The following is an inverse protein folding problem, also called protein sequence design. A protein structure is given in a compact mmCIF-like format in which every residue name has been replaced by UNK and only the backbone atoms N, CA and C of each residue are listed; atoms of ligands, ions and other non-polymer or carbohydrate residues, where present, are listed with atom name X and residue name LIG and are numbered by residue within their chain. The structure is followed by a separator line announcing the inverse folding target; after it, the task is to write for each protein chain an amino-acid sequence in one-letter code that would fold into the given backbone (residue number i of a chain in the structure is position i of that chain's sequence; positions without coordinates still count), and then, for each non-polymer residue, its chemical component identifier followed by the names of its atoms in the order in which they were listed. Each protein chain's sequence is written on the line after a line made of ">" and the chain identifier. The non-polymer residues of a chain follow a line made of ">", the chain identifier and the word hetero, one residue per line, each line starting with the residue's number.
data_IF_606452027368
#
_entry.id   IF_606452027368
#
_cell.length_a   1.000
_cell.length_b   1.000
_cell.length_c   1.000
_cell.angle_alpha   90.00
_cell.angle_beta   90.00
_cell.angle_gamma   90.00
#
_symmetry.space_group_name_H-M   'P 1'
#
loop_
_entity.id
_entity.type
_entity.pdbx_description
1 polymer ?
#
# COMPACT_ATOMS: atom_id res chain seq x y z
N UNK A 1 -29.88 -8.40 -41.52
CA UNK A 1 -28.57 -9.18 -41.08
C UNK A 1 -28.60 -8.69 -39.71
N UNK A 2 -29.07 -9.28 -38.57
CA UNK A 2 -29.06 -9.08 -37.04
C UNK A 2 -27.87 -9.36 -36.33
N UNK A 3 -26.96 -8.30 -35.75
CA UNK A 3 -26.03 -8.53 -35.32
C UNK A 3 -26.25 -9.23 -34.08
N UNK A 4 -25.17 -10.53 -33.96
CA UNK A 4 -25.63 -11.35 -33.02
C UNK A 4 -24.85 -10.68 -31.52
N UNK A 5 -25.55 -10.37 -30.47
CA UNK A 5 -24.88 -9.86 -28.93
C UNK A 5 -24.58 -11.00 -28.65
N UNK A 6 -23.43 -11.13 -28.35
CA UNK A 6 -23.08 -12.14 -27.47
C UNK A 6 -23.09 -12.17 -26.30
N UNK A 7 -24.15 -13.00 -25.39
CA UNK A 7 -24.60 -13.09 -23.88
C UNK A 7 -22.92 -13.15 -23.28
N UNK A 8 -22.91 -12.02 -22.43
CA UNK A 8 -21.97 -12.25 -21.26
C UNK A 8 -22.26 -13.52 -20.46
N UNK A 9 -21.93 -14.21 -20.31
CA UNK A 9 -22.52 -15.96 -19.23
C UNK A 9 -22.75 -14.72 -18.22
N UNK A 10 -23.67 -15.03 -17.36
CA UNK A 10 -23.58 -14.44 -16.10
C UNK A 10 -22.70 -15.32 -15.42
N UNK A 11 -21.47 -15.65 -14.57
CA UNK A 11 -20.96 -16.29 -13.62
C UNK A 11 -21.66 -16.33 -12.35
N UNK A 12 -22.25 -17.42 -12.56
CA UNK A 12 -23.20 -17.77 -10.86
C UNK A 12 -21.43 -17.99 -9.63
N UNK A 13 -21.08 -17.16 -9.18
CA UNK A 13 -20.07 -18.08 -8.20
C UNK A 13 -20.85 -17.96 -6.82
N UNK A 14 -20.33 -19.35 -6.32
CA UNK A 14 -20.51 -19.74 -4.72
C UNK A 14 -20.13 -18.49 -3.66
N UNK A 15 -20.52 -18.67 -2.38
CA UNK A 15 -19.66 -17.99 -1.10
C UNK A 15 -18.35 -17.30 -1.62
N UNK A 16 -17.98 -18.76 -1.46
CA UNK A 16 -16.72 -18.77 -1.33
C UNK A 16 -15.68 -18.65 -3.05
N UNK A 17 -16.62 -18.28 -3.96
CA UNK A 17 -15.69 -18.28 -4.91
C UNK A 17 -15.39 -16.96 -5.67
N UNK A 18 -14.40 -16.68 -6.21
CA UNK A 18 -14.02 -15.39 -7.03
C UNK A 18 -13.66 -15.57 -8.34
N UNK A 19 -13.62 -14.57 -8.89
CA UNK A 19 -13.02 -14.72 -10.64
C UNK A 19 -11.66 -14.31 -10.59
N UNK A 20 -10.69 -14.53 -10.91
CA UNK A 20 -9.33 -14.31 -11.14
C UNK A 20 -9.05 -13.23 -12.18
N UNK A 21 -8.70 -12.02 -11.76
CA UNK A 21 -9.07 -10.91 -12.83
C UNK A 21 -7.76 -11.25 -13.97
N UNK A 22 -6.93 -11.55 -13.31
CA UNK A 22 -5.82 -12.19 -14.76
C UNK A 22 -5.60 -13.42 -15.42
N UNK A 23 -6.73 -14.34 -15.34
CA UNK A 23 -6.81 -15.76 -16.01
C UNK A 23 -8.33 -15.68 -16.16
N UNK A 24 -9.41 -15.05 -15.60
CA UNK A 24 -10.73 -15.07 -16.06
C UNK A 24 -11.46 -16.54 -15.18
N UNK A 25 -10.64 -17.12 -14.71
CA UNK A 25 -10.75 -18.74 -14.28
C UNK A 25 -11.56 -18.45 -12.71
N UNK A 26 -12.63 -19.23 -12.51
CA UNK A 26 -13.38 -18.67 -10.77
C UNK A 26 -12.10 -19.90 -10.00
N UNK A 27 -11.73 -19.17 -8.96
CA UNK A 27 -11.23 -19.64 -8.25
C UNK A 27 -12.07 -19.77 -6.54
N UNK A 28 -11.33 -20.80 -5.93
CA UNK A 28 -11.83 -20.82 -4.33
C UNK A 28 -11.29 -19.40 -3.47
N UNK A 29 -11.97 -18.84 -2.65
CA UNK A 29 -11.37 -17.26 -1.78
C UNK A 29 -10.68 -18.00 -0.26
N UNK A 30 -9.60 -18.17 -0.37
CA UNK A 30 -8.49 -18.58 0.16
C UNK A 30 -8.05 -16.90 0.57
N UNK A 31 -7.45 -17.49 1.76
CA UNK A 31 -6.85 -15.53 2.07
C UNK A 31 -5.50 -15.41 1.09
N UNK A 32 -4.72 -16.40 0.78
CA UNK A 32 -3.54 -16.17 -0.51
C UNK A 32 -4.56 -15.68 -1.41
N UNK A 33 -5.78 -15.98 -1.94
CA UNK A 33 -5.82 -15.77 -3.12
C UNK A 33 -6.54 -14.68 -3.57
N UNK A 34 -7.28 -13.96 -1.98
CA UNK A 34 -7.88 -12.61 -2.05
C UNK A 34 -6.60 -11.63 -2.08
N UNK A 35 -5.92 -12.33 -1.12
CA UNK A 35 -4.35 -11.36 -1.36
C UNK A 35 -3.33 -11.28 -2.46
N UNK A 36 -3.55 -12.20 -3.24
CA UNK A 36 -3.01 -12.15 -4.76
C UNK A 36 -4.12 -11.16 -5.69
N UNK A 37 -5.25 -11.54 -5.85
CA UNK A 37 -6.36 -10.28 -6.39
C UNK A 37 -5.77 -8.76 -5.89
N UNK A 38 -6.09 -8.95 -4.68
CA UNK A 38 -5.12 -7.41 -4.33
C UNK A 38 -4.29 -7.10 -4.81
N UNK A 39 -2.98 -7.71 -4.77
CA UNK A 39 -1.94 -7.25 -5.41
C UNK A 39 -1.79 -7.10 -6.51
N UNK A 40 -2.24 -7.92 -7.67
CA UNK A 40 -2.83 -7.61 -8.94
C UNK A 40 -3.35 -6.68 -9.03
N UNK A 41 -4.35 -6.29 -8.88
CA UNK A 41 -4.71 -5.33 -8.74
C UNK A 41 -4.12 -3.79 -8.05
N UNK A 42 -3.49 -3.97 -7.32
CA UNK A 42 -2.77 -2.92 -6.80
C UNK A 42 -1.86 -2.23 -7.78
N UNK A 43 -0.93 -3.61 -8.65
CA UNK A 43 0.31 -2.90 -9.40
C UNK A 43 -0.52 -2.67 -10.55
N UNK A 44 -1.80 -3.43 -11.38
CA UNK A 44 -2.13 -2.50 -12.95
C UNK A 44 -2.56 -1.24 -12.14
N UNK A 45 -3.60 -0.87 -11.35
CA UNK A 45 -4.37 0.25 -10.63
C UNK A 45 -3.35 1.56 -10.57
N UNK A 46 -2.93 1.21 -9.66
CA UNK A 46 -1.48 1.99 -8.60
C UNK A 46 -0.66 2.08 -9.67
N UNK A 47 0.27 1.04 -9.87
CA UNK A 47 1.50 0.75 -10.15
C UNK A 47 1.94 0.66 -12.09
N UNK A 48 0.28 1.38 -12.69
CA UNK A 48 0.25 1.04 -14.06
C UNK A 48 0.67 -0.24 -14.98
N UNK A 49 1.24 -0.84 -14.32
CA UNK A 49 1.69 -2.23 -14.87
C UNK A 49 0.59 -2.97 -15.66
N UNK A 50 0.28 -3.21 -17.32
CA UNK A 50 -1.00 -3.72 -18.05
C UNK A 50 -1.10 -5.38 -17.44
N UNK A 51 -2.35 -6.19 -17.38
CA UNK A 51 -2.96 -7.40 -17.20
C UNK A 51 -2.19 -8.37 -18.12
N UNK A 52 -1.59 -7.72 -19.26
CA UNK A 52 -1.22 -8.52 -20.53
C UNK A 52 0.23 -9.06 -20.28
N UNK A 53 1.13 -7.93 -19.69
CA UNK A 53 2.37 -8.49 -19.02
C UNK A 53 2.44 -9.08 -17.73
N UNK A 54 1.72 -9.45 -17.23
CA UNK A 54 1.43 -9.96 -15.71
C UNK A 54 1.23 -12.02 -16.07
N UNK A 55 1.47 -12.42 -15.18
CA UNK A 55 1.41 -14.18 -15.08
C UNK A 55 1.71 -14.53 -13.64
N UNK A 56 0.56 -15.11 -13.39
CA UNK A 56 0.16 -16.09 -12.10
C UNK A 56 0.95 -17.29 -12.25
N UNK A 57 1.49 -17.95 -10.88
CA UNK A 57 1.85 -18.69 -11.16
C UNK A 57 2.65 -19.74 -11.62
N UNK A 58 3.91 -18.60 -12.04
CA UNK A 58 5.11 -18.95 -12.84
C UNK A 58 6.24 -19.47 -12.06
N UNK A 59 6.70 -20.64 -13.30
CA UNK A 59 8.01 -21.43 -12.71
C UNK A 59 8.97 -20.40 -12.32
N UNK A 60 9.93 -20.39 -11.88
CA UNK A 60 11.62 -19.93 -11.87
C UNK A 60 12.57 -21.49 -11.90
N UNK A 61 13.16 -21.04 -12.40
CA UNK A 61 14.75 -22.40 -12.83
C UNK A 61 15.72 -21.35 -12.65
N UNK A 62 16.77 -22.08 -11.16
CA UNK A 62 17.95 -21.79 -11.15
C UNK A 62 18.61 -22.70 -10.65
N UNK A 63 20.06 -22.66 -10.74
CA UNK A 63 21.27 -23.79 -11.03
C UNK A 63 21.31 -23.08 -9.25
N UNK A 64 21.58 -24.09 -8.30
CA UNK A 64 21.52 -23.97 -6.59
C UNK A 64 23.36 -23.96 -6.78
N UNK A 65 23.94 -23.36 -6.08
CA UNK A 65 25.38 -22.48 -6.38
C UNK A 65 26.01 -23.71 -5.19
N UNK A 66 25.31 -24.56 -3.96
CA UNK A 66 26.20 -25.81 -3.06
C UNK A 66 25.74 -26.67 -4.24
N UNK A 67 24.92 -27.17 -4.74
CA UNK A 67 24.61 -28.61 -5.43
C UNK A 67 25.22 -28.51 -6.99
N UNK A 68 24.81 -27.46 -7.15
CA UNK A 68 25.29 -27.71 -8.78
C UNK A 68 24.00 -28.15 -10.01
N UNK A 69 22.77 -28.25 -8.91
CA UNK A 69 21.58 -29.03 -9.57
C UNK A 69 20.46 -27.93 -9.89
N UNK A 70 19.66 -28.18 -11.11
CA UNK A 70 18.72 -27.03 -11.32
C UNK A 70 17.43 -27.80 -10.18
N UNK A 71 16.83 -26.19 -9.79
CA UNK A 71 15.95 -26.31 -8.48
C UNK A 71 14.71 -25.56 -9.68
N UNK A 72 13.43 -25.83 -8.84
CA UNK A 72 12.18 -25.14 -9.40
C UNK A 72 11.23 -24.52 -8.54
N UNK A 73 11.30 -22.94 -8.11
CA UNK A 73 10.03 -22.36 -7.47
C UNK A 73 9.21 -21.54 -8.22
N UNK A 74 8.18 -22.27 -7.96
CA UNK A 74 7.19 -21.68 -8.71
C UNK A 74 6.34 -19.88 -7.53
N UNK A 75 6.69 -18.94 -8.27
CA UNK A 75 6.14 -17.72 -7.43
C UNK A 75 4.42 -17.12 -8.09
N UNK A 76 4.04 -16.35 -7.23
CA UNK A 76 2.59 -16.21 -7.02
C UNK A 76 2.58 -15.62 -8.49
N UNK A 77 3.16 -14.38 -8.76
CA UNK A 77 3.15 -13.61 -9.62
C UNK A 77 4.33 -13.24 -10.37
N UNK A 78 4.44 -12.76 -11.69
CA UNK A 78 5.46 -12.00 -11.87
C UNK A 78 5.20 -10.87 -13.27
N UNK A 79 6.01 -10.05 -13.08
CA UNK A 79 5.68 -9.31 -14.17
C UNK A 79 6.73 -8.85 -15.32
N UNK A 80 6.80 -9.03 -16.66
CA UNK A 80 7.65 -8.76 -17.64
C UNK A 80 7.74 -7.37 -18.18
N UNK A 81 9.19 -7.34 -18.59
CA UNK A 81 9.11 -6.26 -19.57
C UNK A 81 8.23 -5.90 -20.80
N UNK A 82 7.78 -4.93 -20.90
CA UNK A 82 6.63 -4.73 -21.61
C UNK A 82 6.92 -4.75 -23.06
N UNK A 83 5.79 -5.95 -23.82
CA UNK A 83 6.12 -6.54 -25.27
C UNK A 83 6.60 -7.20 -25.43
N UNK A 84 7.51 -8.09 -24.43
CA UNK A 84 7.96 -8.96 -24.27
C UNK A 84 7.53 -10.66 -24.18
N UNK A 85 7.66 -11.77 -24.28
CA UNK A 85 7.63 -12.99 -24.13
C UNK A 85 7.68 -12.93 -22.96
N UNK A 86 6.52 -13.78 -22.45
CA UNK A 86 6.54 -14.42 -21.11
C UNK A 86 7.52 -15.59 -20.49
N UNK A 87 8.87 -15.04 -20.58
CA UNK A 87 9.97 -15.80 -20.46
C UNK A 87 10.61 -15.27 -18.98
N UNK A 88 11.57 -16.30 -18.74
CA UNK A 88 12.48 -15.99 -17.66
C UNK A 88 13.32 -14.78 -17.59
N UNK A 89 13.77 -15.09 -18.75
CA UNK A 89 14.71 -13.65 -18.72
C UNK A 89 14.19 -12.52 -19.29
N UNK A 90 12.85 -12.16 -19.30
CA UNK A 90 11.79 -10.87 -19.36
C UNK A 90 11.22 -10.39 -17.72
N UNK A 91 11.79 -11.27 -17.44
CA UNK A 91 10.96 -11.24 -16.01
C UNK A 91 11.74 -9.62 -14.81
N UNK A 92 10.86 -8.51 -15.25
CA UNK A 92 11.47 -7.17 -14.12
C UNK A 92 11.17 -7.18 -12.68
N UNK A 93 9.84 -7.85 -12.74
CA UNK A 93 9.42 -7.69 -10.99
C UNK A 93 9.10 -9.09 -10.65
N UNK A 94 9.21 -9.70 -9.43
CA UNK A 94 8.78 -10.73 -8.65
C UNK A 94 8.12 -10.39 -7.42
N UNK A 95 6.60 -11.21 -7.37
CA UNK A 95 5.97 -10.90 -6.40
C UNK A 95 5.17 -12.08 -5.27
N UNK A 96 5.94 -12.45 -4.04
CA UNK A 96 5.24 -13.69 -3.56
C UNK A 96 4.03 -13.24 -2.65
N UNK A 97 3.24 -14.03 -2.64
CA UNK A 97 2.02 -13.67 -2.24
C UNK A 97 1.65 -14.86 -1.06
N UNK A 98 1.89 -14.47 -0.06
CA UNK A 98 1.26 -15.18 1.30
C UNK A 98 -0.09 -15.28 2.01
N UNK A 99 -0.44 -16.30 2.56
CA UNK A 99 -1.54 -16.46 3.91
C UNK A 99 -1.38 -15.48 5.00
N UNK A 100 -2.39 -14.64 5.02
CA UNK A 100 -2.08 -13.76 6.23
C UNK A 100 -1.35 -14.52 8.11
N UNK A 101 -1.50 -15.61 7.99
CA UNK A 101 -0.44 -15.97 9.38
C UNK A 101 0.91 -16.33 9.41
N UNK A 102 1.46 -16.22 7.50
CA UNK A 102 2.51 -16.16 7.62
C UNK A 102 3.34 -15.29 8.22
N UNK A 103 4.41 -15.45 8.69
CA UNK A 103 5.77 -14.08 9.07
C UNK A 103 6.49 -13.85 8.14
N UNK A 104 6.56 -12.28 7.86
CA UNK A 104 8.26 -11.93 6.99
C UNK A 104 9.29 -12.88 7.26
N UNK A 105 9.40 -13.46 8.66
CA UNK A 105 11.01 -13.68 9.59
C UNK A 105 10.33 -15.48 9.58
N UNK A 106 9.45 -15.97 8.67
CA UNK A 106 9.40 -17.41 9.00
C UNK A 106 10.51 -18.06 7.69
N UNK A 107 11.03 -19.06 8.13
CA UNK A 107 12.42 -19.89 7.84
C UNK A 107 11.46 -20.56 6.73
N UNK A 108 10.64 -20.59 6.18
CA UNK A 108 10.49 -21.42 4.84
C UNK A 108 9.57 -21.00 4.10
N UNK A 109 8.26 -19.90 4.14
CA UNK A 109 7.60 -18.93 3.97
C UNK A 109 7.96 -17.64 3.61
N UNK A 110 8.65 -16.90 4.46
CA UNK A 110 9.29 -15.41 4.96
C UNK A 110 10.20 -14.67 3.64
N UNK A 111 10.24 -13.73 3.73
CA UNK A 111 10.76 -12.76 2.91
C UNK A 111 12.10 -13.33 1.99
N UNK A 112 13.05 -13.68 3.07
CA UNK A 112 14.10 -14.26 2.45
C UNK A 112 14.28 -15.74 1.76
N UNK A 113 13.36 -16.97 2.51
CA UNK A 113 13.38 -18.00 2.54
C UNK A 113 12.53 -18.09 0.95
N UNK A 114 11.86 -16.83 0.38
CA UNK A 114 11.07 -16.79 -0.75
C UNK A 114 11.30 -16.34 -2.14
N UNK A 115 11.17 -14.68 -1.42
CA UNK A 115 11.01 -13.62 -2.34
C UNK A 115 12.77 -13.58 -2.33
N UNK A 116 13.68 -13.12 -2.10
CA UNK A 116 15.19 -13.05 -2.20
C UNK A 116 15.74 -14.12 -3.11
N UNK A 117 15.33 -15.02 -2.47
CA UNK A 117 15.55 -16.60 -3.40
C UNK A 117 15.26 -16.31 -4.94
N UNK A 118 14.15 -15.85 -4.88
CA UNK A 118 13.12 -15.63 -6.15
C UNK A 118 14.05 -14.69 -7.23
N UNK A 119 14.08 -13.61 -6.69
CA UNK A 119 14.90 -12.13 -7.65
C UNK A 119 16.41 -12.79 -7.76
N UNK A 120 17.21 -13.46 -6.84
CA UNK A 120 18.58 -13.73 -6.92
C UNK A 120 18.47 -14.38 -8.07
N UNK A 121 17.39 -15.55 -8.81
CA UNK A 121 17.25 -16.50 -9.67
C UNK A 121 17.02 -16.12 -11.37
N UNK A 122 17.03 -14.59 -11.04
CA UNK A 122 16.31 -14.14 -12.28
C UNK A 122 17.43 -12.78 -12.18
N UNK A 123 18.16 -12.86 -13.45
CA UNK A 123 19.00 -12.01 -13.58
C UNK A 123 18.71 -10.37 -13.78
N UNK A 124 17.63 -10.47 -14.79
CA UNK A 124 16.76 -9.41 -14.86
C UNK A 124 15.99 -8.76 -13.82
N UNK A 125 15.86 -9.62 -13.07
CA UNK A 125 14.79 -8.96 -11.68
C UNK A 125 15.06 -7.58 -11.15
N UNK A 126 15.18 -6.73 -11.53
CA UNK A 126 15.83 -5.64 -9.88
C UNK A 126 14.54 -5.21 -9.12
N UNK A 127 13.61 -5.76 -9.10
CA UNK A 127 12.35 -5.16 -7.82
C UNK A 127 11.54 -6.29 -7.30
N UNK A 128 11.22 -6.20 -6.00
CA UNK A 128 10.52 -7.83 -5.83
C UNK A 128 9.46 -6.99 -4.74
N UNK A 129 8.22 -7.77 -4.10
CA UNK A 129 7.42 -7.53 -3.60
C UNK A 129 7.09 -8.94 -2.55
N UNK A 130 7.04 -8.73 -1.25
CA UNK A 130 6.67 -9.58 -0.45
C UNK A 130 5.20 -9.00 0.26
N UNK A 131 4.36 -10.35 0.11
CA UNK A 131 2.65 -9.58 0.87
C UNK A 131 2.29 -10.76 1.44
N UNK A 132 1.83 -10.58 2.79
CA UNK A 132 0.54 -11.60 3.05
C UNK A 132 -0.67 -10.92 3.68
N UNK A 133 -1.04 -9.57 2.77
CA UNK A 133 -2.34 -8.90 3.07
C UNK A 133 -2.24 -8.08 4.49
N UNK A 134 -1.44 -8.10 5.21
CA UNK A 134 -1.28 -7.72 6.70
C UNK A 134 0.05 -6.90 6.59
N UNK A 135 1.33 -7.24 6.10
CA UNK A 135 2.34 -6.29 5.74
C UNK A 135 2.67 -6.51 4.01
N UNK A 136 3.48 -5.87 3.83
CA UNK A 136 3.93 -5.46 2.24
C UNK A 136 5.77 -4.98 2.36
N UNK A 137 6.73 -5.83 1.86
CA UNK A 137 7.99 -5.57 1.76
C UNK A 137 8.52 -5.63 0.59
N UNK A 138 8.93 -4.17 0.30
CA UNK A 138 9.36 -3.98 -1.23
C UNK A 138 11.09 -4.24 -1.26
N UNK A 139 11.27 -4.89 -2.29
CA UNK A 139 12.93 -5.09 -2.51
C UNK A 139 13.45 -4.68 -3.67
N UNK A 140 14.45 -4.42 -3.49
CA UNK A 140 15.75 -4.15 -4.67
C UNK A 140 16.81 -5.00 -4.58
N UNK A 141 17.02 -5.46 -5.59
CA UNK A 141 18.26 -6.46 -5.58
C UNK A 141 19.40 -5.56 -6.51
N UNK A 142 20.41 -5.37 -5.96
CA UNK A 142 21.91 -4.62 -6.22
C UNK A 142 22.64 -6.05 -6.46
N UNK A 143 23.77 -5.86 -7.01
CA UNK A 143 24.92 -6.65 -7.33
C UNK A 143 25.29 -5.69 -5.72
N UNK A 144 26.28 -7.00 -5.20
CA UNK A 144 27.00 -7.00 -3.90
C UNK A 144 28.67 -5.64 -4.37
N UNK A 145 29.45 -5.31 -3.35
CA UNK A 145 30.28 -4.43 -3.90
C UNK A 145 31.08 -4.77 -4.60
N UNK A 146 31.93 -6.55 -4.20
CA UNK A 146 33.09 -7.35 -5.43
C UNK A 146 31.80 -7.91 -6.67
N UNK A 147 30.35 -8.11 -6.75
CA UNK A 147 30.28 -8.52 -8.20
C UNK A 147 29.68 -10.10 -8.03
N UNK A 148 30.09 -10.68 -6.66
CA UNK A 148 29.79 -11.94 -7.04
C UNK A 148 28.40 -12.63 -5.81
N UNK A 149 27.42 -12.04 -5.14
CA UNK A 149 26.35 -11.73 -4.77
C UNK A 149 25.67 -10.21 -5.23
N UNK A 150 24.52 -11.25 -4.18
CA UNK A 150 23.60 -9.71 -4.76
C UNK A 150 23.02 -9.13 -3.28
N UNK A 151 22.97 -7.82 -3.10
CA UNK A 151 22.34 -7.01 -1.75
C UNK A 151 20.70 -6.90 -2.14
N UNK A 152 20.68 -7.05 -1.05
CA UNK A 152 18.71 -6.98 -1.16
C UNK A 152 18.44 -5.77 -0.10
N UNK A 153 17.96 -4.51 -0.73
CA UNK A 153 17.68 -3.64 0.05
C UNK A 153 15.94 -3.35 0.45
N UNK A 154 15.70 -3.08 1.79
CA UNK A 154 14.21 -2.73 1.79
C UNK A 154 14.01 -1.31 1.19
N UNK A 155 12.81 -1.10 0.65
CA UNK A 155 12.32 -0.17 -0.04
C UNK A 155 11.04 0.33 0.95
N UNK A 156 10.81 1.83 1.11
CA UNK A 156 9.46 2.08 1.07
C UNK A 156 8.68 1.61 0.57
N UNK A 157 8.61 1.80 -1.01
CA UNK A 157 7.84 1.62 -2.30
C UNK A 157 8.85 1.25 -3.61
N UNK A 158 8.79 0.87 -4.70
CA UNK A 158 9.22 0.57 -5.98
C UNK A 158 8.75 1.32 -6.94
N UNK A 159 9.17 1.51 -7.75
CA UNK A 159 8.84 2.18 -9.34
C UNK A 159 7.65 1.62 -10.11
N UNK A 160 6.90 2.00 -10.59
CA UNK A 160 5.78 1.58 -11.17
C UNK A 160 5.96 1.69 -12.69
N UNK A 161 5.29 1.37 -13.85
CA UNK A 161 5.91 0.99 -15.25
C UNK A 161 6.21 2.88 -16.10
N UNK A 162 7.04 2.37 -16.29
CA UNK A 162 8.21 3.70 -16.73
C UNK A 162 8.59 4.45 -15.63
N UNK A 163 8.31 4.59 -14.60
CA UNK A 163 9.23 4.92 -13.30
C UNK A 163 10.32 4.47 -13.02
N UNK A 164 11.73 5.25 -12.45
CA UNK A 164 12.31 4.94 -11.55
C UNK A 164 12.99 5.60 -10.70
N UNK A 165 13.67 4.61 -9.62
CA UNK A 165 13.90 4.94 -7.93
C UNK A 165 14.23 6.38 -7.84
N UNK A 166 14.61 7.26 -9.09
CA UNK A 166 14.96 8.86 -8.51
C UNK A 166 13.72 9.32 -8.67
N UNK A 167 12.80 9.14 -9.52
CA UNK A 167 11.83 10.05 -9.56
C UNK A 167 10.59 9.37 -8.38
N UNK A 168 11.38 8.35 -7.72
CA UNK A 168 10.63 8.88 -6.32
C UNK A 168 11.07 9.05 -5.41
N UNK A 169 12.57 9.17 -5.21
CA UNK A 169 12.56 10.03 -4.73
C UNK A 169 12.54 11.98 -4.77
N UNK A 170 11.92 12.58 -5.54
CA UNK A 170 11.75 13.70 -5.91
C UNK A 170 10.60 14.56 -4.83
N UNK A 171 11.09 15.41 -4.65
CA UNK A 171 10.25 16.01 -3.56
C UNK A 171 9.21 17.11 -4.34
N UNK A 172 9.42 17.00 -5.65
CA UNK A 172 8.18 17.70 -6.01
C UNK A 172 7.67 16.65 -6.84
N UNK A 173 7.55 15.44 -6.41
CA UNK A 173 6.71 14.04 -7.10
C UNK A 173 4.85 14.66 -6.74
N UNK A 174 3.86 15.60 -7.57
CA UNK A 174 2.98 15.88 -7.63
C UNK A 174 2.10 14.37 -7.79
N UNK A 175 2.27 13.40 -8.07
CA UNK A 175 1.96 12.23 -8.38
C UNK A 175 1.99 11.12 -7.58
N UNK A 176 1.54 11.35 -5.93
CA UNK A 176 0.94 10.23 -5.38
C UNK A 176 -0.24 9.35 -5.77
N UNK A 177 0.38 8.09 -5.63
CA UNK A 177 -1.25 7.17 -6.37
C UNK A 177 -2.03 7.00 -5.59
N UNK A 178 -3.32 6.84 -6.78
CA UNK A 178 -4.98 6.90 -6.58
C UNK A 178 -4.79 5.50 -5.57
N UNK A 179 -5.24 5.36 -4.44
CA UNK A 179 -5.30 3.85 -3.67
C UNK A 179 -6.93 3.39 -4.78
N UNK A 180 -6.35 1.96 -5.01
CA UNK A 180 -7.49 1.08 -6.06
C UNK A 180 -8.16 0.37 -4.81
N UNK A 181 -8.97 0.33 -4.92
CA UNK A 181 -10.35 -0.97 -4.02
C UNK A 181 -10.16 -0.61 -2.47
N UNK A 182 -9.53 -1.30 -1.95
CA UNK A 182 -8.95 -1.89 -0.55
C UNK A 182 -7.79 -1.13 -0.23
N UNK A 183 -6.80 -0.57 -0.96
CA UNK A 183 -5.64 -0.29 -0.70
C UNK A 183 -5.38 0.36 0.76
N UNK A 184 -6.20 1.55 0.93
CA UNK A 184 -6.04 2.76 1.28
C UNK A 184 -6.37 2.09 3.00
N UNK A 185 -7.61 0.73 2.95
CA UNK A 185 -7.91 0.35 3.96
C UNK A 185 -6.91 -0.80 4.74
N UNK A 186 -6.08 -0.77 3.80
CA UNK A 186 -4.92 -2.04 4.68
C UNK A 186 -4.08 -1.20 4.76
N UNK A 187 -3.55 -0.28 4.42
CA UNK A 187 -2.61 0.66 4.57
C UNK A 187 -2.44 1.16 6.16
N UNK A 188 -4.26 1.57 6.03
CA UNK A 188 -4.72 2.23 7.57
C UNK A 188 -4.77 0.65 8.90
N UNK A 189 -5.14 0.06 8.42
CA UNK A 189 -5.19 -1.37 9.23
C UNK A 189 -3.58 -1.36 9.40
N UNK A 190 -2.69 -1.87 8.85
CA UNK A 190 -1.09 -2.11 9.02
C UNK A 190 -0.84 -0.96 9.63
N UNK A 191 -0.73 0.73 9.23
CA UNK A 191 -0.04 1.60 10.36
C UNK A 191 -0.59 1.60 11.49
N UNK A 192 -1.77 1.06 11.82
CA UNK A 192 -2.57 0.60 13.34
C UNK A 192 -2.16 -0.58 14.26
N UNK A 193 -2.21 -1.64 13.13
CA UNK A 193 -1.64 -2.78 13.98
C UNK A 193 0.28 -2.54 14.23
N UNK A 194 0.91 -1.88 13.61
CA UNK A 194 2.31 -1.29 13.28
C UNK A 194 2.25 -0.42 15.26
N UNK A 195 1.57 0.16 15.46
CA UNK A 195 1.56 0.94 16.46
C UNK A 195 0.80 0.85 17.61
N UNK A 196 -0.01 0.08 17.26
CA UNK A 196 -0.35 -1.08 18.55
C UNK A 196 0.38 -2.15 18.82
N UNK A 197 1.00 -2.83 18.04
CA UNK A 197 2.10 -3.93 18.09
C UNK A 197 3.14 -3.72 18.51
N UNK A 198 4.20 -3.32 17.18
CA UNK A 198 5.72 -2.73 17.05
C UNK A 198 5.78 -1.59 18.56
N UNK A 199 5.34 -0.80 18.17
CA UNK A 199 5.21 0.64 19.18
C UNK A 199 4.69 0.93 20.80
N UNK A 200 3.91 -0.83 20.77
CA UNK A 200 3.63 -0.73 22.43
C UNK A 200 2.41 0.14 22.60
N UNK A 201 1.91 1.14 21.79
CA UNK A 201 1.40 2.12 21.82
C UNK A 201 0.11 1.82 21.88
N UNK A 202 -0.81 0.67 22.88
CA UNK A 202 -2.21 0.05 22.67
C UNK A 202 -3.03 0.81 23.06
N UNK A 203 -3.23 2.20 24.02
CA UNK A 203 -4.30 2.96 24.53
C UNK A 203 -4.63 3.94 23.28
N UNK A 204 -3.36 4.45 22.71
CA UNK A 204 -3.40 5.55 21.64
C UNK A 204 -3.19 5.39 20.19
N UNK A 205 -2.95 4.18 20.29
CA UNK A 205 -2.59 4.20 18.75
C UNK A 205 -3.40 4.44 17.15
N UNK A 206 -4.65 4.55 17.65
CA UNK A 206 -5.76 5.12 16.91
C UNK A 206 -5.30 6.68 17.00
N UNK A 207 -5.72 7.20 17.96
CA UNK A 207 -4.88 8.61 17.54
C UNK A 207 -3.44 8.87 17.39
N UNK A 208 -2.68 8.48 17.37
CA UNK A 208 -1.75 8.50 17.00
C UNK A 208 -1.26 8.73 15.28
N UNK A 209 -2.20 7.22 14.72
CA UNK A 209 -2.08 7.01 13.28
C UNK A 209 -3.38 8.03 12.94
N UNK A 210 -4.47 8.53 13.16
CA UNK A 210 -5.49 9.53 13.63
C UNK A 210 -4.72 11.01 13.01
N UNK A 211 -3.68 11.32 13.97
CA UNK A 211 -2.93 12.55 13.99
C UNK A 211 -1.77 12.73 12.82
N UNK A 212 -1.73 11.39 12.37
CA UNK A 212 -0.28 11.31 10.99
C UNK A 212 -1.23 11.73 9.62
N UNK A 213 -2.80 11.09 9.74
CA UNK A 213 -3.76 10.98 8.75
C UNK A 213 -3.85 12.44 8.09
N UNK A 214 -4.20 13.95 9.44
CA UNK A 214 -4.38 14.62 9.25
C UNK A 214 -3.74 15.98 9.56
N UNK A 215 -2.41 15.33 9.50
CA UNK A 215 -1.18 15.86 8.89
C UNK A 215 -0.69 15.54 7.67
N UNK A 216 -1.05 14.14 6.86
CA UNK A 216 -0.82 14.22 5.57
C UNK A 216 -2.00 15.06 4.79
N UNK A 217 -3.28 15.02 5.28
CA UNK A 217 -4.40 15.72 4.38
C UNK A 217 -3.92 17.41 4.68
N UNK A 218 -3.32 17.89 5.66
CA UNK A 218 -2.92 19.40 5.77
C UNK A 218 -2.01 19.51 4.31
N UNK A 219 -1.22 18.94 4.70
CA UNK A 219 0.18 18.71 3.67
C UNK A 219 -0.69 18.93 2.23
N UNK A 220 -1.34 18.17 1.39
CA UNK A 220 -1.96 18.41 0.18
C UNK A 220 -2.72 18.94 0.49
N UNK A 221 -3.55 19.59 1.29
CA UNK A 221 -4.69 20.61 0.79
C UNK A 221 -3.94 21.90 0.60
N UNK A 222 -2.34 22.08 1.23
CA UNK A 222 -1.45 23.05 1.23
C UNK A 222 -1.31 23.97 -0.16
N UNK A 223 -1.36 22.76 -1.20
CA UNK A 223 -1.24 22.34 -2.19
C UNK A 223 -2.48 23.95 -2.98
N UNK A 224 -3.64 23.82 -2.35
CA UNK A 224 -4.38 24.70 -2.73
C UNK A 224 -4.55 26.76 -2.00
N UNK A 225 -3.74 26.12 -1.12
CA UNK A 225 -3.85 27.58 0.14
C UNK A 225 -2.99 28.51 -0.37
N UNK A 226 -3.06 29.89 -0.07
CA UNK A 226 -1.79 30.75 -0.22
C UNK A 226 -0.88 30.79 0.99
N UNK A 227 0.63 30.11 0.82
CA UNK A 227 1.51 30.09 1.63
C UNK A 227 1.63 31.48 2.02
N UNK A 228 1.65 31.62 3.48
CA UNK A 228 2.82 33.20 3.56
C UNK A 228 4.05 33.27 3.35
N UNK A 229 3.50 34.50 2.60
CA UNK A 229 5.33 35.09 2.06
C UNK A 229 5.04 34.48 0.70
N UNK A 230 4.63 34.09 -0.32
CA UNK A 230 4.30 33.91 -1.52
C UNK A 230 4.82 32.51 -2.15
N UNK A 231 5.19 31.80 -0.66
CA UNK A 231 6.13 30.51 -1.27
C UNK A 231 4.88 30.06 -2.04
N UNK A 232 5.99 29.11 -3.03
CA UNK A 232 5.34 27.75 -3.58
C UNK A 232 5.29 26.79 -2.72
N UNK A 233 3.84 26.03 -3.09
CA UNK A 233 3.79 24.79 -2.38
C UNK A 233 5.19 23.58 -2.55
N UNK A 234 5.28 23.50 -1.28
CA UNK A 234 6.66 22.53 -1.39
C UNK A 234 5.85 21.28 -0.35
N UNK A 235 5.75 19.74 -1.06
CA UNK A 235 4.99 18.70 -0.08
C UNK A 235 6.31 18.33 1.04
N UNK A 236 5.71 18.45 2.25
CA UNK A 236 6.60 18.09 3.67
C UNK A 236 6.22 16.65 3.90
N UNK A 237 5.07 15.80 3.45
CA UNK A 237 4.84 14.73 3.93
C UNK A 237 5.37 13.76 2.68
N UNK A 238 6.59 13.33 2.84
CA UNK A 238 7.56 12.19 1.80
C UNK A 238 8.33 11.96 2.81
N UNK A 239 8.74 10.12 2.57
CA UNK A 239 9.58 9.82 2.88
C UNK A 239 10.39 9.37 1.80
N UNK A 240 11.89 9.41 1.72
CA UNK A 240 12.63 8.53 0.26
C UNK A 240 12.87 7.08 0.34
N UNK A 241 13.45 7.08 -0.50
CA UNK A 241 12.37 5.55 -0.80
C UNK A 241 13.66 4.37 0.06
N UNK A 242 14.66 4.77 0.08
CA UNK A 242 15.80 4.91 1.25
C UNK A 242 16.35 5.06 2.27
N UNK A 243 15.21 6.40 2.74
CA UNK A 243 15.56 6.19 3.80
C UNK A 243 14.92 6.34 4.88
N UNK A 244 14.27 5.64 5.28
CA UNK A 244 13.98 4.48 6.31
C UNK A 244 14.77 3.87 6.77
N UNK A 245 16.39 3.36 6.14
CA UNK A 245 17.17 2.52 6.01
C UNK A 245 18.21 2.97 7.34
N UNK A 246 18.56 4.10 7.28
CA UNK A 246 19.35 4.98 8.11
C UNK A 246 19.32 4.97 9.54
N UNK A 247 19.67 5.54 10.50
CA UNK A 247 19.23 6.28 11.73
C UNK A 247 19.33 7.88 11.24
N UNK A 248 19.83 8.39 10.40
CA UNK A 248 20.00 9.77 10.11
C UNK A 248 18.72 9.91 9.28
N UNK A 249 18.38 9.10 8.62
CA UNK A 249 17.00 9.75 7.58
C UNK A 249 16.13 9.25 8.15
N UNK A 250 15.72 8.22 9.42
CA UNK A 250 14.80 8.32 10.23
C UNK A 250 14.32 9.23 10.98
N UNK A 251 15.56 9.96 11.55
CA UNK A 251 15.73 11.25 12.39
C UNK A 251 15.21 12.50 11.19
N UNK A 252 15.52 12.61 10.02
CA UNK A 252 15.42 13.61 9.33
C UNK A 252 12.88 13.44 8.78
N UNK A 253 13.20 12.46 8.69
CA UNK A 253 11.66 11.77 8.31
C UNK A 253 11.23 12.70 9.57
N UNK A 254 11.60 11.87 10.88
CA UNK A 254 10.87 12.48 11.87
C UNK A 254 10.44 14.22 12.77
N UNK A 255 11.68 14.79 12.38
CA UNK A 255 11.92 15.95 11.95
C UNK A 255 11.19 16.75 11.49
N UNK A 256 11.07 16.23 9.73
CA UNK A 256 9.57 17.00 8.64
C UNK A 256 8.48 16.48 9.08
N UNK A 257 8.10 15.51 9.40
CA UNK A 257 6.87 15.09 9.97
C UNK A 257 6.28 15.84 11.41
N UNK A 258 7.00 16.09 12.12
CA UNK A 258 6.75 16.45 13.29
C UNK A 258 6.91 17.83 13.34
N UNK A 259 7.34 18.85 12.28
CA UNK A 259 7.73 19.95 12.11
C UNK A 259 5.83 20.23 11.19
N UNK A 260 6.07 19.15 10.35
CA UNK A 260 4.54 19.69 9.74
C UNK A 260 3.51 19.68 10.60
N UNK A 261 3.05 18.57 12.04
CA UNK A 261 2.48 18.45 12.68
C UNK A 261 2.37 19.68 13.30
N UNK A 262 3.27 20.35 14.20
CA UNK A 262 3.36 21.58 14.45
C UNK A 262 2.82 23.26 14.08
N UNK A 263 2.74 22.80 12.68
CA UNK A 263 2.25 23.83 11.56
C UNK A 263 0.74 23.59 11.58
N UNK A 264 0.01 22.15 11.74
CA UNK A 264 -1.22 21.90 11.71
C UNK A 264 -1.83 22.59 12.78
N UNK A 265 -1.26 21.85 13.73
CA UNK A 265 -1.88 22.50 15.34
C UNK A 265 -2.07 24.06 14.94
N UNK A 266 -1.18 24.98 14.56
CA UNK A 266 -1.60 26.51 14.25
C UNK A 266 -2.99 27.03 13.41
N UNK A 267 -2.62 25.79 12.47
CA UNK A 267 -4.22 26.43 11.66
C UNK A 267 -5.43 26.58 11.65
N UNK A 268 -5.89 27.38 11.14
CA UNK A 268 -6.95 28.21 11.86
C UNK A 268 -7.91 27.14 11.19
N UNK A 269 -7.47 26.10 10.10
CA UNK A 269 -9.03 24.84 9.57
C UNK A 269 -8.89 24.42 10.28
N UNK A 270 -7.75 23.69 11.58
CA UNK A 270 -7.49 22.79 12.51
C UNK A 270 -8.12 22.96 13.42
N UNK A 271 -8.52 24.18 14.11
CA UNK A 271 -8.41 24.36 15.46
C UNK A 271 -9.33 24.24 16.27
N UNK A 272 -10.37 23.53 16.09
CA UNK A 272 -12.09 23.38 16.41
C UNK A 272 -11.72 21.79 16.66
N UNK A 273 -10.95 21.18 15.83
CA UNK A 273 -10.33 19.73 16.03
C UNK A 273 -9.37 19.12 16.97
N UNK A 274 -8.05 19.97 17.20
CA UNK A 274 -7.12 19.67 17.51
C UNK A 274 -7.10 20.65 19.74
N UNK A 275 -7.06 20.03 20.19
CA UNK A 275 -7.01 21.14 21.94
C UNK A 275 -5.84 21.38 22.12
N UNK A 276 -4.09 20.88 21.45
CA UNK A 276 -3.66 21.72 21.32
C UNK A 276 -2.31 20.75 22.22
N UNK A 277 -2.81 19.87 23.30
CA UNK A 277 -1.58 19.20 23.71
C UNK A 277 -1.80 17.79 22.85
N UNK A 278 -2.12 17.84 21.53
CA UNK A 278 -1.97 16.38 21.00
C UNK A 278 -0.49 16.35 20.15
N UNK A 279 0.06 15.16 20.51
CA UNK A 279 2.00 14.83 20.19
C UNK A 279 2.04 13.46 19.29
N UNK A 280 2.74 13.68 18.16
CA UNK A 280 3.02 11.88 17.86
C UNK A 280 4.17 11.92 18.45
N UNK A 281 4.32 10.68 19.55
CA UNK A 281 4.91 10.08 20.16
C UNK A 281 5.21 8.96 19.55
N UNK A 282 5.60 8.72 18.66
CA UNK A 282 5.97 7.49 18.20
C UNK A 282 7.74 7.44 17.84
N UNK A 283 8.25 6.39 17.89
CA UNK A 283 9.68 6.17 17.68
C UNK A 283 10.06 6.91 16.31
N UNK A 284 11.56 7.56 16.14
CA UNK A 284 11.91 7.56 15.11
C UNK A 284 11.80 6.64 13.88
N UNK A 285 12.22 5.33 14.10
CA UNK A 285 12.29 4.49 13.27
C UNK A 285 10.21 4.05 12.81
N UNK A 286 9.62 3.93 13.86
CA UNK A 286 8.12 3.75 14.06
C UNK A 286 7.30 4.69 13.20
N UNK A 287 7.54 6.30 12.93
CA UNK A 287 6.99 7.58 12.35
C UNK A 287 7.73 7.22 10.87
N UNK A 288 8.91 7.06 10.65
CA UNK A 288 9.32 7.12 9.10
C UNK A 288 8.32 5.67 8.52
N UNK A 289 8.90 4.12 8.90
CA UNK A 289 7.77 3.17 8.30
C UNK A 289 5.91 3.33 7.77
N UNK A 290 5.79 4.24 8.68
CA UNK A 290 4.01 4.91 9.00
C UNK A 290 4.12 5.70 7.88
N UNK A 291 5.00 7.00 7.88
CA UNK A 291 5.01 7.92 7.15
C UNK A 291 5.06 7.62 5.77
N UNK A 292 6.42 6.34 5.57
CA UNK A 292 6.38 5.46 4.06
C UNK A 292 4.98 5.34 3.56
N UNK A 293 4.35 4.22 4.20
CA UNK A 293 3.16 3.47 4.05
C UNK A 293 1.81 4.34 3.63
N UNK A 294 1.95 5.68 4.06
CA UNK A 294 0.49 6.65 4.10
C UNK A 294 1.16 7.53 2.99
N UNK A 295 2.30 7.99 2.64
CA UNK A 295 2.87 9.02 1.71
C UNK A 295 2.95 8.63 0.32
N UNK A 296 2.78 7.14 -0.10
CA UNK A 296 1.92 6.69 -0.73
C UNK A 296 0.98 7.10 -2.01
N UNK A 297 -0.12 7.51 -1.03
CA UNK A 297 -1.53 7.43 -1.31
C UNK A 297 -2.07 9.12 -1.51
N UNK A 298 -2.46 9.40 -2.67
CA UNK A 298 -3.66 11.21 -2.52
C UNK A 298 -4.44 10.18 -1.25
N UNK A 299 -4.56 11.33 -0.55
CA UNK A 299 -5.90 11.25 0.61
C UNK A 299 -6.62 12.16 -0.06
N UNK A 300 -6.25 13.55 -0.71
CA UNK A 300 -7.83 14.14 -1.31
C UNK A 300 -8.61 13.28 -2.39
N UNK A 301 -7.52 13.08 -3.62
CA UNK A 301 -7.96 12.36 -4.45
C UNK A 301 -8.72 10.79 -4.40
N UNK A 302 -8.08 10.34 -3.09
CA UNK A 302 -9.01 8.78 -2.74
C UNK A 302 -11.05 9.29 -2.82
N UNK A 303 -11.99 8.28 -3.41
CA UNK A 303 -12.76 8.59 -3.44
C UNK A 303 -13.53 8.58 -2.25
N UNK A 304 -14.47 9.55 -1.84
CA UNK A 304 -15.17 9.28 -1.05
C UNK A 304 -16.14 7.97 0.10
N UNK A 305 -16.24 7.12 -1.06
CA UNK A 305 -15.87 5.61 -0.55
C UNK A 305 -14.77 4.81 0.28
N UNK A 306 -13.75 5.21 -0.26
CA UNK A 306 -12.07 4.67 0.22
C UNK A 306 -12.12 5.04 1.31
N UNK A 307 -11.97 6.78 1.71
CA UNK A 307 -11.90 7.49 2.50
C UNK A 307 -12.76 6.93 3.95
N UNK A 308 -13.75 6.85 3.52
CA UNK A 308 -14.86 6.51 4.93
C UNK A 308 -15.06 4.91 4.93
N UNK A 309 -14.51 4.21 4.20
CA UNK A 309 -14.45 2.57 4.51
C UNK A 309 -13.17 2.23 5.42
N UNK A 310 -12.02 3.00 4.76
CA UNK A 310 -11.07 3.32 5.40
C UNK A 310 -11.01 3.74 6.81
N UNK A 311 -11.77 4.97 7.15
CA UNK A 311 -12.04 5.45 8.58
C UNK A 311 -12.98 4.27 9.63
N UNK A 312 -14.00 4.16 8.70
CA UNK A 312 -15.01 3.03 9.35
C UNK A 312 -14.03 1.58 9.98
N UNK A 313 -13.01 1.28 9.22
CA UNK A 313 -12.03 0.01 9.71
C UNK A 313 -11.35 0.28 10.98
N UNK A 314 -10.62 1.49 11.09
CA UNK A 314 -9.87 1.97 11.53
C UNK A 314 -10.77 2.12 12.79
N UNK A 315 -11.68 3.09 13.12
CA UNK A 315 -12.53 2.99 14.54
C UNK A 315 -13.38 1.55 15.09
N UNK A 316 -14.00 1.41 13.67
CA UNK A 316 -14.82 0.23 14.12
C UNK A 316 -13.68 -1.14 14.90
N UNK A 317 -12.61 -1.40 14.51
CA UNK A 317 -11.55 -1.88 15.28
C UNK A 317 -11.25 -1.63 16.57
N UNK A 318 -11.07 -0.28 16.87
CA UNK A 318 -10.82 0.48 18.47
C UNK A 318 -12.36 0.59 18.90
N UNK A 319 -13.17 0.85 18.39
CA UNK A 319 -14.42 0.88 19.32
C UNK A 319 -15.25 -0.21 19.72
N UNK A 320 -15.21 -1.24 19.14
CA UNK A 320 -15.17 -2.09 19.35
C UNK A 320 -14.67 -3.62 20.35
N UNK A 321 -13.59 -2.91 20.82
CA UNK A 321 -13.03 -3.07 21.55
C UNK A 321 -13.02 -2.73 23.10
N UNK A 322 -13.62 -1.33 23.00
CA UNK A 322 -13.61 -0.67 24.11
C UNK A 322 -14.95 -0.27 24.31
N UNK A 323 -16.46 -0.25 23.81
CA UNK A 323 -17.71 0.38 23.64
C UNK A 323 -19.00 -0.37 23.35
N UNK A 324 -18.69 -1.27 22.38
CA UNK A 324 -19.85 -1.89 22.03
C UNK A 324 -20.65 -1.03 20.72
N UNK A 325 -20.21 -0.18 20.56
CA UNK A 325 -20.58 0.61 19.80
C UNK A 325 -20.56 0.55 17.99
N UNK A 326 -21.36 0.85 17.20
CA UNK A 326 -21.56 -0.14 15.75
C UNK A 326 -21.94 1.21 14.86
N UNK A 327 -20.93 1.50 14.14
CA UNK A 327 -21.73 2.08 12.56
C UNK A 327 -22.44 1.50 11.85
N UNK A 328 -23.46 2.46 11.42
CA UNK A 328 -24.99 2.11 10.35
C UNK A 328 -24.40 1.75 9.19
N UNK A 329 -24.41 0.87 8.84
CA UNK A 329 -24.25 0.45 7.25
C UNK A 329 -24.29 1.40 5.90
N UNK A 330 -23.54 1.98 5.19
CA UNK A 330 -23.69 2.98 4.28
C UNK A 330 -24.90 2.63 3.58
N UNK A 331 -25.04 1.07 2.94
CA UNK A 331 -26.34 1.54 2.10
C UNK A 331 -27.38 1.62 2.57
N UNK A 332 -27.22 1.99 4.02
CA UNK A 332 -28.76 2.08 4.70
C UNK A 332 -28.49 3.42 4.48
N UNK A 333 -27.33 3.85 5.51
CA UNK A 333 -27.10 5.46 5.27
C UNK A 333 -27.49 6.75 3.80
N UNK A 334 -27.12 5.64 2.86
CA UNK A 334 -27.34 5.98 1.41
C UNK A 334 -28.70 6.06 1.40
N UNK A 335 -29.61 4.57 1.36
CA UNK A 335 -30.96 4.41 1.04
C UNK A 335 -31.90 5.35 1.92
N UNK A 336 -31.68 5.90 3.42
CA UNK A 336 -32.15 6.88 3.96
C UNK A 336 -32.14 7.97 3.57
N UNK A 337 -31.09 8.61 3.16
CA UNK A 337 -30.82 10.08 2.27
C UNK A 337 -31.32 9.85 1.43
N UNK A 338 -31.25 9.14 0.06
CA UNK A 338 -32.25 8.96 -0.66
C UNK A 338 -33.90 8.92 -1.21
N UNK A 339 -34.03 8.16 0.24
CA UNK A 339 -35.44 8.42 0.82
C UNK A 339 -36.07 10.04 1.13
N UNK A 340 -35.02 10.56 1.84
CA UNK A 340 -34.99 11.66 2.32
C UNK A 340 -35.18 12.62 1.43
N UNK A 341 -34.28 12.82 0.52
CA UNK A 341 -33.89 13.43 -0.53
C UNK A 341 -33.96 15.10 -0.25
N UNK A 342 -33.05 15.54 0.95
CA UNK A 342 -32.70 16.99 1.04
C UNK A 342 -32.78 17.81 0.42
N UNK A 343 -33.19 18.80 0.27
CA UNK A 343 -32.88 20.08 -0.52
C UNK A 343 -31.77 20.50 -0.07
N UNK A 344 -30.99 21.07 -0.98
CA UNK A 344 -29.28 21.88 -0.99
C UNK A 344 -29.57 22.78 0.58
N UNK A 345 -30.72 23.25 1.00
CA UNK A 345 -30.45 24.67 1.95
C UNK A 345 -31.11 23.61 3.36
N UNK A 346 -31.60 22.59 3.39
CA UNK A 346 -32.08 22.00 4.32
C UNK A 346 -31.01 21.57 5.68
N UNK A 347 -31.37 22.17 6.97
CA UNK A 347 -30.06 21.50 8.17
C UNK A 347 -31.16 20.65 8.73
N UNK A 348 -29.98 19.78 8.66
CA UNK A 348 -29.96 18.09 8.64
C UNK A 348 -29.27 18.01 10.17
N UNK A 349 -30.28 17.45 11.07
CA UNK A 349 -29.89 17.05 12.91
C UNK A 349 -29.07 15.68 13.11
#
# INVERSE_FOLDING_TARGET
>A
MATDIKSKEEIVLEDNELVCILSGEVKKTKAQESNLQSVILMLNEEYGFDLDDMERDFTVEYEDPETGKTKKQKVNLVIFEKGKPHEQDFIIRIAIVQDDKVKVTDKKKGLTATLENAMAAVESCEFGLWANGSSYNFLQKEDDAIGFDYDFTDLSDFPGEGETLEDLDRVDRSHTRTPANDSLTKVFKRSHDYIYGNEGRKKDAFWQLLNLIFCKLYDEKRRFMELPGGESYRRKFWVGVKEQNSEEGRKAVAKRIKGLFEELKNAAIFSEVFQGNESIDLTDKGLAFIAGELAKYSFLDASVDVKGMAYETIVSNTLKQEAGQFFTPRNIVKCMVEMLDPPKNTIVY
#
